data_IF_321277906310
#
_entry.id   IF_321277906310
#
_cell.length_a   1.000
_cell.length_b   1.000
_cell.length_c   1.000
_cell.angle_alpha   90.00
_cell.angle_beta   90.00
_cell.angle_gamma   90.00
#
_symmetry.space_group_name_H-M   'P 1'
#
loop_
_entity.id
_entity.type
_entity.pdbx_description
1 polymer ?
#
# COMPACT_ATOMS: atom_id res chain seq x y z
N UNK A 1 -21.27 26.35 4.88
CA UNK A 1 -20.92 25.76 3.66
C UNK A 1 -19.78 24.89 3.96
N UNK A 2 -20.86 23.57 3.52
CA UNK A 2 -19.97 22.07 3.59
C UNK A 2 -19.66 21.61 2.34
N UNK A 3 -19.22 22.30 1.39
CA UNK A 3 -18.66 21.73 0.46
C UNK A 3 -17.06 22.14 0.12
N UNK A 4 -16.03 21.58 -0.04
CA UNK A 4 -14.81 21.26 -0.33
C UNK A 4 -13.41 20.20 0.13
N UNK A 5 -13.86 19.25 1.12
CA UNK A 5 -12.77 18.72 1.65
C UNK A 5 -12.90 17.23 0.89
N UNK A 6 -13.30 16.80 0.07
CA UNK A 6 -13.43 15.73 -0.97
C UNK A 6 -12.60 15.81 -2.23
N UNK A 7 -11.89 17.02 -2.51
CA UNK A 7 -10.88 17.10 -3.32
C UNK A 7 -9.53 16.66 -3.11
N UNK A 8 -9.04 17.57 -1.81
CA UNK A 8 -8.30 17.11 -1.01
C UNK A 8 -7.86 15.57 -0.36
N UNK A 9 -8.51 14.89 -0.78
CA UNK A 9 -9.06 13.52 0.49
C UNK A 9 -8.14 12.39 -0.92
N UNK A 10 -8.40 12.90 -2.03
CA UNK A 10 -7.73 12.36 -3.38
C UNK A 10 -6.21 11.95 -3.30
N UNK A 11 -5.27 13.12 -3.26
CA UNK A 11 -4.05 12.91 -3.05
C UNK A 11 -3.57 12.43 -1.51
N UNK A 12 -4.16 12.79 -0.49
CA UNK A 12 -3.85 12.30 0.30
C UNK A 12 -3.85 10.96 0.60
N UNK A 13 -4.99 10.08 -0.15
CA UNK A 13 -4.81 9.08 0.02
C UNK A 13 -3.77 7.82 -0.84
N UNK A 14 -3.39 9.10 -1.90
CA UNK A 14 -2.29 8.32 -2.65
C UNK A 14 -1.11 8.47 -1.94
N UNK A 15 -0.81 9.66 -1.50
CA UNK A 15 0.65 9.58 -0.34
C UNK A 15 0.23 9.25 1.00
N UNK A 16 -0.54 8.44 1.55
CA UNK A 16 -0.41 8.35 3.08
C UNK A 16 -0.27 6.32 2.16
N UNK A 17 -0.82 5.88 0.92
CA UNK A 17 -0.44 4.85 0.38
C UNK A 17 0.67 4.60 0.32
N UNK A 18 1.88 5.51 -0.22
CA UNK A 18 3.22 5.32 -0.96
C UNK A 18 3.60 5.54 0.50
N UNK A 19 3.22 5.94 1.90
CA UNK A 19 3.93 6.13 3.16
C UNK A 19 3.81 4.89 3.42
N UNK A 20 2.71 4.35 3.68
CA UNK A 20 2.33 3.34 4.16
C UNK A 20 2.65 1.70 3.69
N UNK A 21 3.28 1.86 2.17
CA UNK A 21 3.94 0.77 1.67
C UNK A 21 5.32 0.73 1.96
N UNK A 22 5.69 2.00 2.08
CA UNK A 22 7.48 2.14 2.71
C UNK A 22 7.77 1.60 3.96
N UNK A 23 6.86 2.31 4.71
CA UNK A 23 7.19 2.07 6.22
C UNK A 23 6.91 0.49 6.34
N UNK A 24 5.38 0.01 5.60
CA UNK A 24 5.77 -1.23 6.04
C UNK A 24 6.80 -1.97 5.54
N UNK A 25 7.42 -1.91 3.95
CA UNK A 25 8.51 -2.70 3.53
C UNK A 25 9.98 -2.44 4.38
N UNK A 26 10.17 -1.38 5.06
CA UNK A 26 11.42 -0.93 6.14
C UNK A 26 10.75 -1.40 7.03
N UNK A 27 9.78 -1.59 7.71
CA UNK A 27 9.48 -2.23 9.01
C UNK A 27 9.27 -3.98 9.00
N UNK A 28 8.95 -4.66 7.76
CA UNK A 28 8.85 -5.78 7.61
C UNK A 28 10.54 -6.17 7.67
N UNK A 29 11.09 -5.67 6.94
CA UNK A 29 12.60 -5.89 6.88
C UNK A 29 13.56 -5.84 8.41
N UNK A 30 13.35 -5.26 9.09
CA UNK A 30 13.68 -4.79 10.08
C UNK A 30 13.37 -5.98 11.02
N UNK A 31 11.78 -6.47 11.12
CA UNK A 31 11.42 -7.18 11.59
C UNK A 31 12.13 -8.95 11.24
N UNK A 32 11.90 -8.89 9.99
CA UNK A 32 12.79 -10.06 9.62
C UNK A 32 14.12 -10.53 10.07
N UNK A 33 14.67 -9.02 9.55
CA UNK A 33 16.90 -9.29 9.51
C UNK A 33 16.73 -8.71 11.18
N UNK A 34 16.09 -8.34 11.71
CA UNK A 34 16.86 -8.02 12.64
C UNK A 34 17.77 -6.34 12.38
N UNK A 35 17.90 -5.65 11.24
CA UNK A 35 18.87 -4.98 10.66
C UNK A 35 17.96 -3.73 10.06
N UNK A 36 18.83 -2.61 9.11
CA UNK A 36 18.14 -1.76 8.36
C UNK A 36 19.50 -1.53 7.14
N UNK A 37 20.88 -2.11 7.30
CA UNK A 37 21.72 -1.88 7.16
C UNK A 37 21.65 -2.00 5.25
N UNK A 38 21.31 -3.54 5.14
CA UNK A 38 21.06 -4.06 3.49
C UNK A 38 20.28 -3.54 2.92
N UNK A 39 18.98 -2.94 3.43
CA UNK A 39 17.82 -2.63 2.65
C UNK A 39 17.97 -1.96 1.52
N UNK A 40 19.07 -1.14 1.30
CA UNK A 40 19.43 0.05 0.42
C UNK A 40 19.72 -0.40 -0.90
N UNK A 41 20.68 -1.75 -0.46
CA UNK A 41 21.57 -2.77 -1.20
C UNK A 41 20.90 -3.58 -1.98
N UNK A 42 21.47 -4.44 -3.20
CA UNK A 42 20.50 -5.71 -3.91
C UNK A 42 20.45 -6.56 -2.70
N UNK A 43 20.12 -7.23 -2.94
CA UNK A 43 18.74 -7.28 -3.83
C UNK A 43 17.42 -6.60 -3.50
N UNK A 44 17.40 -6.06 -2.13
CA UNK A 44 16.41 -5.80 -1.34
C UNK A 44 15.77 -4.06 -2.34
N UNK A 45 16.94 -3.54 -2.34
CA UNK A 45 17.13 -2.08 -3.27
C UNK A 45 16.04 -2.21 -4.59
N UNK A 46 16.32 -3.40 -5.32
CA UNK A 46 15.47 -3.25 -6.74
C UNK A 46 14.59 -3.76 -6.30
N UNK A 47 13.79 -4.64 -5.39
CA UNK A 47 12.81 -5.29 -4.97
C UNK A 47 11.94 -4.17 -4.20
N UNK A 48 12.33 -3.20 -3.82
CA UNK A 48 11.61 -2.07 -3.39
C UNK A 48 11.10 -0.98 -4.12
N UNK A 49 12.51 -0.67 -5.25
CA UNK A 49 11.66 0.35 -6.10
C UNK A 49 10.94 -0.20 -7.11
N UNK A 50 10.69 -2.00 -7.57
CA UNK A 50 9.61 -2.72 -7.82
C UNK A 50 8.10 -2.78 -6.88
N UNK A 51 8.37 -2.56 -5.81
CA UNK A 51 7.15 -2.58 -5.11
C UNK A 51 6.32 -1.50 -5.24
N UNK A 52 7.08 0.08 -5.23
CA UNK A 52 6.57 1.74 -5.42
C UNK A 52 6.32 1.58 -7.23
N UNK A 53 6.85 1.27 -7.59
CA UNK A 53 6.56 0.97 -9.26
C UNK A 53 5.19 0.36 -9.46
N UNK A 54 5.33 -1.27 -9.51
CA UNK A 54 3.56 -1.34 -9.62
C UNK A 54 2.79 -0.85 -8.67
N UNK A 55 2.72 -0.64 -7.90
CA UNK A 55 1.99 -0.13 -6.62
C UNK A 55 1.44 1.65 -7.52
N UNK A 56 2.55 2.81 -7.90
CA UNK A 56 2.32 3.45 -8.61
C UNK A 56 1.52 3.35 -10.11
N UNK A 57 1.82 1.79 -10.83
CA UNK A 57 1.29 1.67 -11.76
C UNK A 57 -0.73 0.87 -11.58
N UNK A 58 -0.90 0.75 -10.72
CA UNK A 58 -2.12 -0.20 -10.25
C UNK A 58 -2.81 1.12 -9.37
N UNK A 59 -2.71 1.94 -9.03
CA UNK A 59 -3.24 3.26 -9.02
C UNK A 59 -3.70 4.10 -10.25
N UNK A 60 -2.47 4.64 -11.39
CA UNK A 60 -2.87 5.00 -12.46
C UNK A 60 -3.86 3.80 -13.39
N UNK A 61 -3.65 3.03 -13.46
CA UNK A 61 -4.98 1.70 -14.17
C UNK A 61 -6.06 1.77 -13.52
N UNK A 62 -6.08 1.56 -12.24
CA UNK A 62 -7.85 1.06 -11.60
C UNK A 62 -8.30 2.17 -10.85
N UNK A 63 -7.13 3.42 -11.00
CA UNK A 63 -8.00 4.78 -10.84
C UNK A 63 -8.69 4.54 -9.51
N UNK A 64 -8.17 3.93 -8.09
CA UNK A 64 -9.37 3.63 -7.41
C UNK A 64 -9.39 4.59 -6.19
N UNK A 65 -9.15 5.60 -6.27
CA UNK A 65 -9.37 6.52 -5.65
C UNK A 65 -10.56 7.99 -5.95
N UNK A 66 -11.30 7.34 -7.49
CA UNK A 66 -11.81 8.83 -7.87
C UNK A 66 -13.48 8.43 -7.76
N UNK A 67 -14.11 8.89 -6.61
CA UNK A 67 -15.34 7.96 -6.22
C UNK A 67 -16.39 9.48 -6.02
N UNK A 68 -17.78 9.08 -6.61
CA UNK A 68 -19.07 9.29 -6.52
C UNK A 68 -18.84 9.35 -4.76
N UNK A 69 -19.73 10.69 -3.73
CA UNK A 69 -19.76 11.20 -2.77
C UNK A 69 -20.17 9.93 -2.03
N UNK A 70 -21.20 8.94 -2.79
CA UNK A 70 -22.09 8.38 -2.10
C UNK A 70 -21.52 6.80 -1.89
N UNK A 71 -20.25 6.25 -2.54
CA UNK A 71 -19.46 4.95 -1.90
C UNK A 71 -18.27 5.95 -0.93
N UNK A 72 -18.79 6.81 -0.29
CA UNK A 72 -17.67 6.90 0.92
C UNK A 72 -17.67 6.45 2.15
N UNK A 73 -17.73 4.74 2.22
CA UNK A 73 -18.17 4.14 2.91
C UNK A 73 -16.79 3.40 3.53
N UNK A 74 -16.38 3.12 4.84
CA UNK A 74 -15.31 2.53 5.12
C UNK A 74 -15.32 1.61 4.91
N UNK A 75 -16.26 0.05 5.04
CA UNK A 75 -16.53 -0.70 3.65
C UNK A 75 -15.98 -0.66 2.34
N UNK A 76 -16.33 0.29 1.76
CA UNK A 76 -16.22 0.01 0.34
C UNK A 76 -14.78 0.64 0.26
N UNK A 77 -13.73 1.36 0.81
CA UNK A 77 -12.72 2.02 0.84
C UNK A 77 -12.38 0.51 1.37
N UNK A 78 -12.12 -0.13 2.68
CA UNK A 78 -11.37 -1.21 2.64
C UNK A 78 -11.41 -2.63 1.75
N UNK A 79 -12.37 -2.27 0.80
CA UNK A 79 -12.50 -3.68 -0.18
C UNK A 79 -12.03 -3.03 -1.10
N UNK A 80 -11.76 -1.95 -1.78
CA UNK A 80 -10.65 -1.56 -2.45
C UNK A 80 -9.18 -1.77 -2.33
N UNK A 81 -8.77 -0.88 -1.13
CA UNK A 81 -7.61 -1.72 -0.60
C UNK A 81 -7.08 -2.63 -1.04
N UNK A 82 -7.61 -4.03 -0.09
CA UNK A 82 -7.68 -5.33 -0.72
C UNK A 82 -7.40 -5.59 -1.98
N UNK A 83 -8.52 -5.03 -2.82
CA UNK A 83 -8.61 -5.15 -4.48
C UNK A 83 -7.00 -5.17 -4.76
N UNK A 84 -6.83 -3.72 -4.49
CA UNK A 84 -5.29 -3.45 -4.84
C UNK A 84 -4.61 -4.48 -4.54
N UNK A 85 -4.66 -4.12 -3.09
CA UNK A 85 -3.26 -4.96 -2.68
C UNK A 85 -3.16 -6.27 -2.50
N UNK A 86 -4.48 -7.46 -3.11
CA UNK A 86 -4.31 -8.64 -3.77
C UNK A 86 -3.61 -8.49 -5.39
N UNK A 87 -4.31 -7.27 -5.90
CA UNK A 87 -3.33 -7.37 -7.33
C UNK A 87 -2.35 -6.97 -7.54
N UNK A 88 -1.61 -6.13 -6.86
CA UNK A 88 -0.25 -5.90 -6.81
C UNK A 88 0.84 -7.53 -6.03
N UNK A 89 0.18 -7.68 -4.98
CA UNK A 89 0.82 -9.28 -4.18
C UNK A 89 0.88 -9.99 -5.53
N UNK A 90 -0.40 -10.21 -6.28
CA UNK A 90 -0.38 -11.44 -7.74
C UNK A 90 0.91 -11.16 -8.31
N UNK A 91 1.44 -9.67 -8.83
CA UNK A 91 1.80 -9.01 -9.43
C UNK A 91 3.50 -9.47 -9.52
N UNK A 92 3.69 -9.32 -8.29
CA UNK A 92 4.82 -9.36 -7.31
C UNK A 92 5.11 -10.69 -7.75
N UNK A 93 4.15 -11.36 -7.48
CA UNK A 93 4.13 -13.27 -7.01
C UNK A 93 4.29 -13.67 -8.60
N UNK A 94 4.09 -13.29 -9.54
CA UNK A 94 4.15 -13.37 -11.19
C UNK A 94 5.80 -13.09 -11.44
N UNK A 95 6.41 -11.46 -10.92
CA UNK A 95 7.77 -11.24 -11.36
C UNK A 95 8.67 -12.10 -10.13
N UNK A 96 8.17 -12.58 -8.75
CA UNK A 96 9.35 -13.35 -8.22
C UNK A 96 9.55 -14.70 -9.22
N UNK A 97 8.45 -15.51 -9.58
CA UNK A 97 8.11 -17.00 -10.19
C UNK A 97 9.39 -16.54 -11.62
N UNK A 98 9.05 -15.30 -12.37
CA UNK A 98 9.78 -14.84 -13.49
C UNK A 98 11.30 -14.72 -13.37
N UNK A 99 11.79 -14.55 -12.58
CA UNK A 99 12.81 -14.18 -12.06
C UNK A 99 13.87 -15.37 -10.84
N UNK A 100 13.28 -16.10 -10.84
CA UNK A 100 13.86 -17.09 -9.99
C UNK A 100 14.26 -17.04 -8.73
N UNK A 101 13.25 -16.09 -8.20
CA UNK A 101 13.93 -15.07 -6.99
C UNK A 101 14.36 -15.67 -6.13
N UNK A 102 15.16 -16.78 -5.48
CA UNK A 102 15.64 -17.63 -4.33
C UNK A 102 16.23 -16.40 -3.43
N UNK A 103 16.51 -15.33 -3.72
CA UNK A 103 17.13 -14.36 -2.78
C UNK A 103 16.31 -13.77 -2.14
N UNK A 104 14.92 -13.44 -1.83
CA UNK A 104 14.55 -12.61 -1.17
C UNK A 104 13.34 -13.14 -0.39
N UNK A 105 13.34 -13.02 0.93
CA UNK A 105 12.72 -13.55 2.23
C UNK A 105 10.70 -13.76 1.84
N UNK A 106 10.08 -14.96 1.98
CA UNK A 106 8.85 -14.96 1.83
C UNK A 106 8.25 -14.64 2.85
N UNK A 107 8.91 -14.49 4.28
CA UNK A 107 8.08 -14.06 5.52
C UNK A 107 8.55 -12.18 5.38
N UNK A 108 9.27 -11.68 4.89
CA UNK A 108 9.83 -10.26 4.56
C UNK A 108 8.41 -9.68 4.01
N UNK A 109 8.27 -10.45 2.47
CA UNK A 109 6.91 -10.09 2.05
C UNK A 109 5.44 -10.14 2.26
N UNK A 110 5.50 -11.17 3.12
CA UNK A 110 4.44 -11.61 3.96
C UNK A 110 3.64 -10.53 5.25
N UNK A 111 4.98 -10.22 5.74
CA UNK A 111 5.04 -9.22 6.93
C UNK A 111 4.58 -7.67 6.12
N UNK A 112 5.01 -7.43 4.80
CA UNK A 112 4.81 -6.36 4.49
C UNK A 112 3.72 -5.96 3.99
N UNK A 113 2.79 -7.05 2.88
CA UNK A 113 1.91 -7.14 2.72
C UNK A 113 0.15 -7.23 4.11
N UNK A 114 0.89 -7.35 5.03
CA UNK A 114 -0.07 -7.37 7.20
C UNK A 114 0.38 -6.34 7.27
N UNK A 115 1.56 -5.46 7.46
CA UNK A 115 1.60 -4.45 7.71
C UNK A 115 0.94 -3.34 6.87
N UNK A 116 1.04 -3.18 5.63
CA UNK A 116 0.33 -2.04 4.71
C UNK A 116 -1.36 -2.19 5.17
N UNK A 117 -1.86 -3.72 4.93
CA UNK A 117 -3.48 -3.95 5.32
C UNK A 117 -3.44 -2.88 6.67
N UNK A 118 -2.73 -3.58 7.39
CA UNK A 118 -3.09 -3.03 9.00
C UNK A 118 -3.43 -1.42 8.86
N UNK A 119 -1.93 -1.03 8.38
CA UNK A 119 -1.64 0.80 8.34
C UNK A 119 -2.87 1.43 6.97
N UNK A 120 -3.24 1.00 5.99
CA UNK A 120 -4.23 1.15 5.31
C UNK A 120 -5.25 1.58 5.80
N UNK A 121 -5.82 0.44 6.71
CA UNK A 121 -7.61 0.19 7.17
C UNK A 121 -7.53 1.04 8.06
N UNK A 122 -6.45 1.31 8.81
CA UNK A 122 -6.43 2.52 10.34
C UNK A 122 -6.65 4.07 9.33
N UNK A 123 -6.07 4.01 8.69
CA UNK A 123 -6.23 5.17 7.68
C UNK A 123 -7.69 5.22 6.96
N UNK A 124 -8.06 4.53 6.37
CA UNK A 124 -9.31 4.80 6.20
C UNK A 124 -10.27 4.68 7.06
N UNK A 125 -10.40 3.72 8.25
CA UNK A 125 -11.58 4.13 9.17
C UNK A 125 -11.55 5.54 9.97
N UNK A 126 -10.20 5.90 9.94
CA UNK A 126 -9.86 7.11 10.87
C UNK A 126 -10.34 8.22 10.22
N UNK A 127 -10.01 8.04 8.71
CA UNK A 127 -10.67 9.30 7.72
C UNK A 127 -12.10 9.52 7.52
N UNK A 128 -13.31 8.40 7.64
CA UNK A 128 -14.23 8.16 7.73
C UNK A 128 -14.60 9.02 9.05
N UNK A 129 -14.41 8.21 10.03
CA UNK A 129 -14.64 8.96 11.43
C UNK A 129 -14.33 10.47 11.60
N UNK A 130 -13.06 10.76 11.05
CA UNK A 130 -13.08 12.54 11.10
C UNK A 130 -13.18 13.04 10.08
N UNK A 131 -14.61 12.95 9.26
CA UNK A 131 -15.52 13.10 8.39
C UNK A 131 -16.34 13.10 8.65
N UNK A 132 -17.06 12.21 9.15
CA UNK A 132 -18.23 12.06 10.47
C UNK A 132 -18.52 13.14 11.41
N UNK A 133 -17.10 13.66 12.23
CA UNK A 133 -17.05 15.01 13.63
C UNK A 133 -16.88 16.04 12.74
N UNK A 134 -16.74 16.47 11.81
CA UNK A 134 -16.57 17.88 10.82
C UNK A 134 -17.28 18.27 9.84
#
# INVERSE_FOLDING_TARGET
MRHRYSILFFPLHVIIDFLGLNAAFVGAYWIEFHSLEAIADSPYASLWWLFNAIWLLDILLFKPYIYPRQLFKSLHLIKQLLLLTFTHAAIIALFWVAIQGYYYSREHLLITYVLFLCFGTIFRIGGVLFLNEY
#
